data_IF_279995565012
#
_entry.id   IF_279995565012
#
_cell.length_a   1.000
_cell.length_b   1.000
_cell.length_c   1.000
_cell.angle_alpha   90.00
_cell.angle_beta   90.00
_cell.angle_gamma   90.00
#
_symmetry.space_group_name_H-M   'P 1'
#
loop_
_entity.id
_entity.type
_entity.pdbx_description
1 polymer ?
#
# COMPACT_ATOMS: atom_id res chain seq x y z
N UNK A 1 -50.28 1.49 55.08
CA UNK A 1 -49.60 2.48 56.17
C UNK A 1 -50.57 3.81 56.36
N UNK A 2 -51.53 3.90 57.39
CA UNK A 2 -51.71 5.32 57.51
C UNK A 2 -50.80 6.83 57.49
N UNK A 3 -51.06 7.79 57.14
CA UNK A 3 -50.71 9.09 57.21
C UNK A 3 -51.39 10.38 56.43
N UNK A 4 -52.34 11.03 57.44
CA UNK A 4 -52.92 12.15 58.32
C UNK A 4 -52.23 13.00 58.26
N UNK A 5 -52.87 14.16 57.44
CA UNK A 5 -52.15 15.57 58.03
C UNK A 5 -53.54 16.45 57.05
N UNK A 6 -54.79 16.75 57.92
CA UNK A 6 -54.87 17.46 58.48
C UNK A 6 -55.44 19.00 58.96
N UNK A 7 -56.34 19.32 59.20
CA UNK A 7 -57.14 20.17 58.87
C UNK A 7 -56.52 21.84 58.84
N UNK A 8 -56.16 22.63 57.91
CA UNK A 8 -56.39 24.34 58.61
C UNK A 8 -57.34 25.23 57.64
N UNK A 9 -58.43 25.12 58.16
CA UNK A 9 -59.48 26.25 57.88
C UNK A 9 -59.27 27.15 58.80
N UNK A 10 -58.81 28.18 57.66
CA UNK A 10 -58.73 30.12 58.20
C UNK A 10 -59.23 30.71 57.30
N UNK A 11 -60.94 30.71 57.05
CA UNK A 11 -61.46 32.18 57.70
C UNK A 11 -62.13 32.67 56.10
N UNK A 12 -62.93 33.00 55.74
CA UNK A 12 -63.97 34.10 55.55
C UNK A 12 -63.03 35.38 54.50
N UNK A 13 -64.30 35.09 53.25
CA UNK A 13 -65.17 36.20 52.95
C UNK A 13 -64.93 35.77 51.32
N UNK A 14 -66.71 36.19 51.15
CA UNK A 14 -66.79 36.64 49.34
C UNK A 14 -66.37 36.12 48.23
N UNK A 15 -66.49 34.70 47.90
CA UNK A 15 -66.10 34.86 46.45
C UNK A 15 -67.24 33.88 45.79
N UNK A 16 -68.21 33.91 46.11
CA UNK A 16 -69.82 32.98 45.16
C UNK A 16 -69.53 33.86 43.75
N UNK A 17 -69.07 34.77 43.38
CA UNK A 17 -69.31 35.28 42.07
C UNK A 17 -68.22 35.11 41.28
N UNK A 18 -67.10 34.78 41.47
CA UNK A 18 -65.84 34.98 41.02
C UNK A 18 -66.32 33.27 40.26
N UNK A 19 -66.47 32.38 41.23
CA UNK A 19 -66.67 30.91 40.51
C UNK A 19 -67.42 31.04 39.35
N UNK A 20 -68.98 31.32 39.18
CA UNK A 20 -69.66 31.54 38.11
C UNK A 20 -69.43 32.31 37.19
N UNK A 21 -68.63 33.25 37.47
CA UNK A 21 -68.26 34.70 36.46
C UNK A 21 -66.73 33.29 35.84
N UNK A 22 -66.01 32.54 36.48
CA UNK A 22 -64.78 31.79 35.48
C UNK A 22 -65.39 30.58 34.71
N UNK A 23 -66.77 30.08 35.35
CA UNK A 23 -67.77 29.27 34.57
C UNK A 23 -68.40 30.05 33.41
N UNK A 24 -68.64 30.95 33.34
CA UNK A 24 -69.56 32.03 32.66
C UNK A 24 -68.27 32.22 31.37
N UNK A 25 -66.89 32.70 31.83
CA UNK A 25 -66.02 32.93 30.94
C UNK A 25 -65.26 31.69 30.27
N UNK A 26 -65.33 30.44 30.88
CA UNK A 26 -65.29 29.35 30.62
C UNK A 26 -66.32 28.98 28.57
N UNK A 27 -67.72 29.13 29.75
CA UNK A 27 -68.59 29.15 28.31
C UNK A 27 -68.51 29.99 27.26
N UNK A 28 -68.04 31.23 27.86
CA UNK A 28 -68.28 32.52 26.06
C UNK A 28 -67.19 32.14 25.96
N UNK A 29 -65.66 31.40 25.88
CA UNK A 29 -64.75 31.20 25.28
C UNK A 29 -64.74 29.48 24.16
N UNK A 30 -65.77 28.66 24.63
CA UNK A 30 -65.89 27.37 24.48
C UNK A 30 -66.84 27.99 23.03
N UNK A 31 -67.85 28.91 23.51
CA UNK A 31 -69.11 29.35 22.22
C UNK A 31 -68.00 30.57 21.08
N UNK A 32 -66.85 30.88 21.34
CA UNK A 32 -65.99 31.36 20.78
C UNK A 32 -64.84 30.91 19.72
N UNK A 33 -64.82 29.27 19.69
CA UNK A 33 -64.13 28.64 19.34
C UNK A 33 -65.09 27.88 18.29
N UNK A 34 -65.80 28.70 17.62
CA UNK A 34 -66.58 27.86 15.97
C UNK A 34 -65.06 28.03 15.53
N UNK A 35 -63.99 27.41 15.96
CA UNK A 35 -62.89 26.64 14.90
C UNK A 35 -63.61 26.04 13.33
N UNK A 36 -63.16 27.22 12.27
CA UNK A 36 -63.60 26.74 11.00
C UNK A 36 -62.92 25.72 10.86
N UNK A 37 -63.38 24.50 11.80
CA UNK A 37 -63.28 23.34 10.55
C UNK A 37 -63.82 23.02 9.49
N UNK A 38 -63.23 23.68 8.47
CA UNK A 38 -63.98 22.87 7.12
C UNK A 38 -63.64 21.35 7.53
N UNK A 39 -65.02 21.12 7.51
CA UNK A 39 -65.00 19.11 8.21
C UNK A 39 -64.59 18.53 6.74
N UNK A 40 -63.62 18.26 6.26
CA UNK A 40 -63.25 17.59 5.38
C UNK A 40 -64.44 16.47 5.39
N UNK A 41 -65.23 16.51 4.09
CA UNK A 41 -66.03 15.21 3.99
C UNK A 41 -65.33 13.92 3.23
N UNK A 42 -65.24 13.30 3.99
CA UNK A 42 -65.11 11.90 3.28
C UNK A 42 -64.55 11.59 2.11
N UNK A 43 -65.43 11.58 1.49
CA UNK A 43 -65.35 12.03 0.04
C UNK A 43 -63.75 12.41 -0.85
N UNK A 44 -63.79 13.91 -0.06
CA UNK A 44 -62.48 14.83 -0.95
C UNK A 44 -61.37 14.04 0.08
N UNK A 45 -61.21 13.08 1.20
CA UNK A 45 -59.96 12.59 1.71
C UNK A 45 -60.20 11.39 0.25
N UNK A 46 -60.89 10.71 0.34
CA UNK A 46 -60.62 9.65 -0.87
C UNK A 46 -60.09 10.01 -2.30
N UNK A 47 -60.69 11.36 -2.66
CA UNK A 47 -60.14 11.92 -3.84
C UNK A 47 -58.77 11.98 -3.91
N UNK A 48 -58.17 12.69 -2.75
CA UNK A 48 -57.13 12.74 -2.18
C UNK A 48 -56.18 12.17 -2.03
N UNK A 49 -56.57 11.01 -1.82
CA UNK A 49 -55.53 9.52 -1.38
C UNK A 49 -55.46 8.78 -3.49
N UNK A 50 -56.48 9.05 -3.65
CA UNK A 50 -56.61 8.32 -5.38
C UNK A 50 -55.36 9.14 -6.15
N UNK A 51 -55.76 10.52 -5.91
CA UNK A 51 -54.28 11.66 -6.34
C UNK A 51 -53.20 11.10 -6.39
N UNK A 52 -52.96 11.31 -4.97
CA UNK A 52 -51.39 10.61 -4.52
C UNK A 52 -51.17 9.05 -4.81
N UNK A 53 -51.51 8.44 -5.02
CA UNK A 53 -51.81 6.62 -5.23
C UNK A 53 -51.05 6.36 -7.13
N UNK A 54 -52.07 7.85 -7.74
CA UNK A 54 -51.51 8.21 -8.82
C UNK A 54 -50.31 8.55 -9.05
N UNK A 55 -49.98 9.24 -8.36
CA UNK A 55 -48.30 10.16 -8.27
C UNK A 55 -47.43 9.27 -7.90
N UNK A 56 -47.77 8.60 -6.64
CA UNK A 56 -46.97 7.77 -6.70
C UNK A 56 -46.71 6.33 -7.46
N UNK A 57 -47.84 5.66 -8.38
CA UNK A 57 -47.35 5.12 -9.34
C UNK A 57 -46.58 5.38 -10.56
N UNK A 58 -46.60 7.03 -10.50
CA UNK A 58 -46.29 7.48 -11.80
C UNK A 58 -44.77 7.48 -11.17
N UNK A 59 -44.68 8.09 -10.37
CA UNK A 59 -43.14 7.81 -9.61
C UNK A 59 -42.47 6.83 -9.42
N UNK A 60 -42.91 5.49 -8.73
CA UNK A 60 -42.33 4.54 -9.22
C UNK A 60 -42.21 4.13 -10.36
N UNK A 61 -42.58 4.22 -11.50
CA UNK A 61 -42.42 3.94 -13.02
C UNK A 61 -41.27 4.57 -13.29
N UNK A 62 -41.25 6.02 -12.97
CA UNK A 62 -39.77 6.87 -12.76
C UNK A 62 -38.95 6.49 -12.26
N UNK A 63 -38.77 6.01 -11.62
CA UNK A 63 -37.69 5.71 -10.43
C UNK A 63 -36.76 4.34 -10.91
N UNK A 64 -37.77 3.62 -11.54
CA UNK A 64 -37.80 1.44 -12.08
C UNK A 64 -36.72 2.22 -13.59
N UNK A 65 -37.45 3.03 -14.22
CA UNK A 65 -36.59 3.41 -15.54
C UNK A 65 -35.35 3.93 -15.04
N UNK A 66 -35.39 5.22 -14.44
CA UNK A 66 -33.41 5.78 -13.64
C UNK A 66 -32.57 4.82 -13.01
N UNK A 67 -33.44 3.50 -12.42
CA UNK A 67 -32.47 2.65 -11.74
C UNK A 67 -31.94 1.66 -13.02
N UNK A 68 -33.04 1.51 -14.23
CA UNK A 68 -32.31 0.55 -15.34
C UNK A 68 -31.41 1.55 -15.83
N UNK A 69 -31.26 2.59 -16.49
CA UNK A 69 -30.51 3.80 -16.95
C UNK A 69 -29.11 3.68 -16.32
N UNK A 70 -29.54 4.14 -14.33
CA UNK A 70 -27.97 3.73 -14.48
C UNK A 70 -26.92 3.10 -14.05
N UNK A 71 -28.06 1.44 -14.29
CA UNK A 71 -27.24 0.23 -13.99
C UNK A 71 -26.60 0.15 -15.33
N UNK A 72 -27.24 0.52 -16.70
CA UNK A 72 -26.56 0.65 -17.89
C UNK A 72 -25.23 1.72 -18.44
N UNK A 73 -25.55 2.57 -17.58
CA UNK A 73 -24.15 3.61 -17.58
C UNK A 73 -23.46 3.40 -16.72
N UNK A 74 -23.04 2.60 -15.97
CA UNK A 74 -22.27 1.90 -14.80
C UNK A 74 -21.70 0.91 -15.70
N UNK A 75 -21.86 0.28 -16.31
CA UNK A 75 -21.89 -0.91 -17.03
C UNK A 75 -20.58 -0.26 -18.17
N UNK A 76 -21.73 0.59 -18.98
CA UNK A 76 -20.97 1.38 -20.37
C UNK A 76 -19.26 1.79 -19.48
N UNK A 77 -19.34 3.07 -18.27
CA UNK A 77 -18.24 3.74 -17.96
C UNK A 77 -16.68 2.10 -17.51
N UNK A 78 -17.55 1.42 -16.59
CA UNK A 78 -16.65 0.71 -16.35
C UNK A 78 -15.94 -0.16 -17.70
N UNK A 79 -16.47 -0.29 -18.76
CA UNK A 79 -15.96 -1.03 -19.79
C UNK A 79 -15.22 -0.19 -20.43
N UNK A 80 -15.41 1.39 -21.15
CA UNK A 80 -14.42 2.31 -21.18
C UNK A 80 -13.65 2.81 -20.39
N UNK A 81 -13.21 2.41 -19.33
CA UNK A 81 -12.56 2.75 -18.34
C UNK A 81 -11.54 1.56 -18.10
N UNK A 82 -11.70 0.54 -18.08
CA UNK A 82 -11.00 -0.80 -18.72
C UNK A 82 -10.04 -0.22 -19.80
N UNK A 83 -10.95 -0.49 -20.99
CA UNK A 83 -10.23 -0.90 -22.86
C UNK A 83 -8.97 0.59 -22.06
N UNK A 84 -9.01 2.28 -21.96
CA UNK A 84 -8.44 2.90 -21.48
C UNK A 84 -7.10 2.48 -20.98
N UNK A 85 -7.27 1.47 -19.75
CA UNK A 85 -5.92 1.25 -18.98
C UNK A 85 -5.56 0.09 -19.69
N UNK A 86 -6.38 -0.78 -20.43
CA UNK A 86 -5.61 -1.81 -21.63
C UNK A 86 -4.74 -1.34 -22.37
N UNK A 87 -4.96 -0.40 -23.39
CA UNK A 87 -4.25 0.71 -23.93
C UNK A 87 -3.25 0.90 -23.96
N UNK A 88 -3.34 1.41 -22.46
CA UNK A 88 -1.85 2.35 -21.67
C UNK A 88 -0.89 1.49 -21.32
N UNK A 89 -1.50 0.26 -20.87
CA UNK A 89 -0.44 -0.81 -20.42
C UNK A 89 -0.05 -1.67 -21.73
N UNK A 90 -0.51 -1.67 -22.47
CA UNK A 90 -0.31 -2.16 -24.03
C UNK A 90 1.10 -1.40 -24.53
N UNK A 91 0.86 0.08 -24.27
CA UNK A 91 1.97 1.10 -25.13
C UNK A 91 3.03 0.60 -24.27
N UNK A 92 3.14 0.75 -22.67
CA UNK A 92 4.26 0.20 -22.03
C UNK A 92 4.51 -0.74 -22.13
N UNK A 93 4.19 -1.57 -22.59
CA UNK A 93 4.36 -3.39 -22.86
C UNK A 93 5.45 -2.97 -24.05
N UNK A 94 4.82 -2.68 -24.99
CA UNK A 94 5.32 -2.23 -26.41
C UNK A 94 6.86 -1.51 -26.30
N UNK A 95 6.86 -0.36 -25.06
CA UNK A 95 7.86 0.40 -25.03
C UNK A 95 9.01 -0.32 -24.28
N UNK A 96 8.93 -1.61 -23.38
CA UNK A 96 9.76 -2.18 -22.50
C UNK A 96 10.12 -2.96 -23.48
N UNK A 97 9.41 -4.01 -24.30
CA UNK A 97 9.95 -4.89 -25.35
C UNK A 97 11.29 -4.46 -26.32
N UNK A 98 10.71 -3.47 -26.84
CA UNK A 98 12.17 -2.95 -27.59
C UNK A 98 12.89 -2.64 -26.75
N UNK A 99 12.99 -1.63 -26.01
CA UNK A 99 13.95 -1.52 -24.72
C UNK A 99 14.53 -2.90 -24.42
N UNK A 100 13.97 -3.71 -24.37
CA UNK A 100 14.49 -5.48 -23.71
C UNK A 100 15.29 -6.04 -24.94
N UNK A 101 14.87 -5.74 -26.08
CA UNK A 101 15.58 -6.11 -27.13
C UNK A 101 16.45 -5.62 -27.42
N UNK A 102 17.33 -4.05 -27.12
CA UNK A 102 18.27 -3.62 -27.52
C UNK A 102 19.03 -3.66 -26.45
N UNK A 103 18.98 -3.66 -25.12
CA UNK A 103 19.55 -4.61 -24.06
C UNK A 103 19.97 -5.90 -24.72
N UNK A 104 19.35 -6.71 -25.17
CA UNK A 104 19.67 -8.23 -25.32
C UNK A 104 21.03 -8.02 -26.45
N UNK A 105 20.69 -7.06 -27.53
CA UNK A 105 21.81 -6.67 -28.78
C UNK A 105 23.28 -6.02 -27.90
N UNK A 106 22.94 -5.32 -27.40
CA UNK A 106 24.04 -4.80 -26.49
C UNK A 106 24.55 -5.85 -25.42
N UNK A 107 24.45 -6.80 -24.71
CA UNK A 107 24.71 -7.69 -24.10
C UNK A 107 25.54 -8.63 -25.05
N UNK A 108 24.89 -9.17 -26.35
CA UNK A 108 25.85 -10.08 -26.81
C UNK A 108 26.88 -9.35 -27.56
N UNK A 109 26.87 -7.87 -27.88
CA UNK A 109 28.08 -7.43 -28.31
C UNK A 109 29.47 -7.11 -27.26
N UNK A 110 28.49 -6.82 -26.04
CA UNK A 110 29.72 -7.21 -25.10
C UNK A 110 30.05 -8.51 -24.45
N UNK A 111 29.60 -9.27 -24.62
CA UNK A 111 29.55 -10.72 -24.44
C UNK A 111 30.84 -11.63 -25.73
N UNK A 112 30.86 -10.79 -26.49
CA UNK A 112 31.75 -11.11 -28.12
C UNK A 112 32.98 -10.55 -27.35
N UNK A 113 33.01 -9.28 -27.48
CA UNK A 113 34.34 -8.25 -26.63
C UNK A 113 34.62 -9.15 -25.82
N UNK A 114 33.85 -9.34 -24.63
CA UNK A 114 34.59 -10.29 -23.31
C UNK A 114 35.53 -11.07 -23.48
N UNK A 115 35.27 -12.18 -24.62
CA UNK A 115 35.32 -13.29 -25.05
C UNK A 115 36.72 -12.51 -26.02
N UNK A 116 36.75 -11.68 -26.58
CA UNK A 116 38.33 -11.73 -27.48
C UNK A 116 38.91 -11.07 -26.24
N UNK A 117 38.55 -10.21 -25.31
CA UNK A 117 39.53 -9.67 -24.44
C UNK A 117 40.12 -10.95 -23.24
N UNK A 118 39.09 -11.61 -22.90
CA UNK A 118 39.55 -12.97 -22.41
C UNK A 118 40.72 -14.40 -23.27
N UNK A 119 40.33 -14.25 -24.09
CA UNK A 119 41.96 -14.84 -24.93
C UNK A 119 42.88 -13.95 -25.32
N UNK A 120 42.80 -13.27 -25.48
CA UNK A 120 44.06 -12.37 -25.30
C UNK A 120 44.58 -12.04 -23.96
N UNK A 121 43.73 -12.18 -22.84
CA UNK A 121 44.31 -12.06 -21.48
C UNK A 121 45.05 -13.50 -21.44
N UNK A 122 44.63 -14.25 -21.78
CA UNK A 122 45.17 -15.86 -21.71
C UNK A 122 46.28 -16.14 -22.22
N UNK A 123 45.97 -15.45 -23.70
CA UNK A 123 47.62 -15.37 -24.53
C UNK A 123 48.45 -14.37 -23.62
N UNK A 124 48.41 -13.49 -22.98
CA UNK A 124 49.53 -12.59 -22.50
C UNK A 124 49.86 -13.01 -21.11
N UNK A 125 49.01 -13.97 -20.55
CA UNK A 125 49.39 -14.60 -19.14
C UNK A 125 50.04 -15.76 -19.56
N UNK A 126 50.16 -16.95 -20.77
CA UNK A 126 51.10 -17.71 -21.53
C UNK A 126 52.37 -16.82 -21.26
N UNK A 127 52.34 -15.72 -22.09
CA UNK A 127 53.72 -15.06 -22.75
C UNK A 127 54.41 -14.43 -21.25
N UNK A 128 54.04 -14.38 -20.56
CA UNK A 128 54.60 -13.49 -19.06
C UNK A 128 54.83 -14.77 -18.49
N UNK A 129 54.21 -15.76 -18.12
CA UNK A 129 54.48 -17.37 -17.64
C UNK A 129 55.80 -17.72 -18.30
N UNK A 130 56.30 -17.15 -19.61
CA UNK A 130 57.31 -17.83 -20.66
C UNK A 130 58.48 -17.04 -20.07
N UNK A 131 58.26 -15.57 -19.54
CA UNK A 131 59.41 -14.56 -19.48
C UNK A 131 60.56 -15.20 -18.59
N UNK A 132 61.76 -15.28 -19.00
CA UNK A 132 62.79 -16.01 -18.16
C UNK A 132 62.63 -14.65 -16.59
N UNK A 133 62.84 -14.96 -15.80
CA UNK A 133 63.26 -14.13 -14.85
C UNK A 133 64.15 -13.17 -14.75
N UNK A 134 63.94 -11.92 -14.61
CA UNK A 134 64.89 -10.59 -14.61
C UNK A 134 66.27 -11.12 -14.42
N UNK A 135 66.29 -12.27 -13.38
CA UNK A 135 67.72 -12.45 -12.80
C UNK A 135 68.20 -13.51 -13.77
N UNK A 136 67.47 -14.33 -14.15
CA UNK A 136 68.83 -15.67 -15.62
C UNK A 136 68.84 -14.28 -16.65
N UNK A 137 69.70 -14.13 -16.41
CA UNK A 137 70.74 -13.16 -17.49
C UNK A 137 70.96 -14.22 -18.43
N UNK A 138 71.05 -15.55 -17.79
CA UNK A 138 72.95 -16.35 -18.53
C UNK A 138 71.58 -16.39 -20.14
N UNK A 139 73.02 -16.43 -21.04
CA UNK A 139 72.84 -16.38 -22.44
C UNK A 139 72.85 -14.93 -22.82
N UNK A 140 72.67 -13.65 -22.10
CA UNK A 140 72.53 -12.68 -22.34
C UNK A 140 74.04 -11.63 -22.88
N UNK A 141 75.20 -12.28 -22.47
CA UNK A 141 76.01 -12.10 -21.68
C UNK A 141 76.82 -11.48 -20.57
N UNK A 142 75.82 -12.00 -19.52
CA UNK A 142 76.25 -11.65 -18.08
C UNK A 142 76.43 -12.71 -17.35
N UNK A 143 77.22 -12.69 -16.24
CA UNK A 143 77.37 -14.11 -15.17
C UNK A 143 76.84 -13.98 -14.95
N UNK A 144 76.35 -15.80 -14.08
CA UNK A 144 75.14 -16.12 -13.68
C UNK A 144 75.10 -15.68 -12.31
N UNK A 145 74.05 -15.14 -12.10
CA UNK A 145 74.04 -14.68 -10.75
C UNK A 145 73.57 -15.41 -9.37
N UNK A 146 74.50 -16.06 -8.99
CA UNK A 146 74.31 -16.96 -8.01
C UNK A 146 73.98 -16.97 -6.86
N UNK A 147 73.29 -15.98 -6.20
CA UNK A 147 72.78 -15.71 -5.55
C UNK A 147 71.90 -14.49 -5.32
N UNK A 148 70.77 -14.66 -5.00
CA UNK A 148 69.22 -13.60 -5.41
C UNK A 148 68.44 -13.74 -3.98
N UNK A 149 68.55 -14.51 -2.80
CA UNK A 149 67.95 -14.42 -1.85
C UNK A 149 66.46 -13.34 -1.67
N UNK A 150 67.16 -12.40 -2.06
CA UNK A 150 65.91 -11.07 -1.89
C UNK A 150 64.49 -11.27 -2.77
N UNK A 151 64.82 -12.18 -3.92
CA UNK A 151 63.25 -12.72 -4.34
C UNK A 151 62.81 -13.74 -4.08
N UNK A 152 63.77 -15.29 -3.18
CA UNK A 152 63.09 -15.43 -2.85
C UNK A 152 61.90 -15.33 -1.78
N UNK A 153 62.35 -14.82 -0.53
CA UNK A 153 61.65 -14.22 0.28
C UNK A 153 60.25 -13.53 -0.51
N UNK A 154 60.66 -13.00 -1.32
CA UNK A 154 58.80 -12.20 -2.47
C UNK A 154 58.53 -13.20 -2.93
N UNK A 155 59.29 -14.99 -3.60
CA UNK A 155 57.69 -15.55 -4.04
C UNK A 155 56.97 -16.54 -2.63
N UNK A 156 58.17 -16.71 -1.53
CA UNK A 156 57.70 -16.96 -0.30
C UNK A 156 56.55 -15.94 0.41
N UNK A 157 56.44 -14.65 0.62
CA UNK A 157 55.73 -13.68 0.31
C UNK A 157 54.32 -13.82 -0.37
N UNK A 158 54.84 -14.18 -1.96
CA UNK A 158 53.98 -14.16 -2.81
C UNK A 158 52.95 -15.91 -2.28
N UNK A 159 53.58 -16.63 -2.85
CA UNK A 159 52.97 -18.08 -2.24
C UNK A 159 51.90 -17.95 -0.88
N UNK A 160 52.70 -17.81 0.30
CA UNK A 160 51.59 -17.32 1.33
C UNK A 160 50.83 -16.16 1.15
N UNK A 161 50.69 -15.73 0.78
CA UNK A 161 49.35 -14.73 0.12
C UNK A 161 48.12 -15.26 -0.20
N UNK A 162 48.44 -16.38 -1.51
CA UNK A 162 47.76 -16.73 -2.25
C UNK A 162 47.22 -17.77 -1.59
N UNK A 163 47.84 -18.52 -0.37
CA UNK A 163 47.71 -19.47 0.12
C UNK A 163 46.67 -18.95 1.28
N UNK A 164 46.77 -17.83 1.34
CA UNK A 164 45.89 -17.29 2.97
C UNK A 164 44.65 -16.64 1.95
N UNK A 165 44.43 -16.27 0.66
CA UNK A 165 43.49 -15.52 0.09
C UNK A 165 42.76 -17.20 -0.29
N UNK A 166 43.17 -18.59 -0.84
CA UNK A 166 42.54 -19.31 -1.07
C UNK A 166 42.28 -20.23 0.47
N UNK A 167 42.59 -19.84 1.43
CA UNK A 167 42.01 -19.90 3.16
C UNK A 167 40.97 -19.24 3.48
N UNK A 168 41.22 -17.73 3.06
CA UNK A 168 40.52 -17.08 3.24
C UNK A 168 39.09 -17.30 2.35
N UNK A 169 38.82 -17.64 1.08
CA UNK A 169 37.83 -18.14 0.16
C UNK A 169 37.06 -19.29 0.83
N UNK A 170 38.06 -20.44 1.01
CA UNK A 170 37.66 -21.36 2.18
C UNK A 170 36.41 -20.73 3.13
N UNK A 171 37.54 -20.12 3.87
CA UNK A 171 36.41 -19.53 5.30
C UNK A 171 35.53 -18.35 4.79
N UNK A 172 35.07 -18.01 3.82
CA UNK A 172 34.48 -17.86 3.27
C UNK A 172 32.83 -18.38 3.09
N UNK A 173 33.05 -19.96 4.15
CA UNK A 173 31.75 -19.91 4.80
C UNK A 173 31.58 -19.27 5.75
N UNK A 174 30.36 -19.23 5.52
CA UNK A 174 29.16 -18.91 6.77
C UNK A 174 29.05 -17.59 7.36
N UNK A 175 28.75 -16.62 6.90
CA UNK A 175 28.37 -15.51 8.05
C UNK A 175 27.04 -15.95 8.82
N UNK A 176 27.48 -15.53 10.22
CA UNK A 176 27.30 -16.29 11.04
C UNK A 176 26.33 -14.86 11.78
N UNK A 177 24.77 -14.88 11.86
CA UNK A 177 24.24 -13.90 12.46
C UNK A 177 25.09 -13.33 13.96
N UNK A 178 25.46 -12.25 14.57
CA UNK A 178 25.73 -12.24 16.02
C UNK A 178 24.45 -11.96 17.11
N UNK A 179 23.27 -11.29 16.45
CA UNK A 179 21.86 -11.42 17.07
C UNK A 179 21.12 -12.98 17.11
N UNK A 180 21.04 -13.74 16.17
CA UNK A 180 20.39 -15.27 16.00
C UNK A 180 20.93 -16.16 15.62
N UNK A 181 22.81 -16.11 16.17
CA UNK A 181 23.63 -17.33 15.76
C UNK A 181 23.52 -18.09 14.20
N UNK A 182 22.38 -17.54 12.94
CA UNK A 182 21.90 -18.72 12.59
C UNK A 182 23.15 -18.18 11.34
N UNK A 183 23.50 -19.20 10.48
CA UNK A 183 24.49 -19.23 9.30
C UNK A 183 23.82 -18.31 8.17
N UNK A 184 24.44 -17.53 7.07
CA UNK A 184 23.69 -16.81 5.86
C UNK A 184 23.57 -15.83 6.25
N UNK A 185 23.22 -14.93 6.91
CA UNK A 185 22.77 -13.37 6.93
C UNK A 185 23.99 -12.59 8.16
N UNK A 186 24.08 -11.27 8.07
CA UNK A 186 24.29 -10.63 9.49
C UNK A 186 23.89 -10.24 10.45
N UNK A 187 23.62 -9.87 11.29
CA UNK A 187 23.35 -8.92 12.18
C UNK A 187 22.44 -7.89 11.91
N UNK A 188 22.62 -7.43 10.64
CA UNK A 188 21.70 -5.58 9.96
C UNK A 188 20.91 -6.37 9.01
N UNK A 189 20.86 -7.72 8.86
CA UNK A 189 20.13 -8.16 8.10
C UNK A 189 18.92 -9.21 8.87
N UNK A 190 19.10 -9.57 10.11
CA UNK A 190 18.74 -10.33 11.20
C UNK A 190 16.84 -10.13 10.90
N UNK A 191 15.95 -10.88 10.32
CA UNK A 191 14.77 -10.75 10.55
C UNK A 191 13.84 -10.91 11.98
N UNK A 192 14.72 -11.70 12.88
CA UNK A 192 14.50 -11.64 14.80
C UNK A 192 14.89 -10.48 15.00
N UNK A 193 16.09 -9.48 14.91
CA UNK A 193 16.66 -8.18 15.12
C UNK A 193 15.48 -7.27 14.98
N UNK A 194 14.94 -7.15 13.19
CA UNK A 194 13.96 -6.51 12.59
C UNK A 194 13.13 -6.53 13.51
N UNK A 195 12.55 -7.01 14.18
CA UNK A 195 10.78 -7.87 14.83
C UNK A 195 11.25 -7.42 15.98
N UNK A 196 12.23 -7.28 16.43
CA UNK A 196 12.22 -6.64 18.12
C UNK A 196 12.29 -5.16 18.07
N UNK A 197 13.26 -4.93 17.02
CA UNK A 197 12.85 -3.29 16.96
C UNK A 197 11.43 -2.58 16.82
N UNK A 198 10.63 -3.53 15.67
CA UNK A 198 9.19 -2.47 15.58
C UNK A 198 7.87 -3.40 16.64
N UNK A 199 8.37 -4.06 17.22
CA UNK A 199 7.53 -4.00 19.02
C UNK A 199 8.54 -3.90 20.63
N UNK A 200 8.89 -2.83 20.10
CA UNK A 200 9.32 -2.16 21.11
C UNK A 200 9.33 -0.51 20.85
N UNK A 201 8.30 -0.15 19.88
CA UNK A 201 7.94 1.31 19.60
C UNK A 201 6.20 1.20 19.98
#
# INVERSE_FOLDING_TARGET
>A
MIATWDDRDESSSDEDTNEEVAQIALMALDDQQEEENDEVTYDELVLLVEKYSSIISSLKKKVKTLTYENDELNLAKEETSNEIEVDLLENEIAYLVKENKNFKEEIEALKKTFSKFSNSSEKLEKLLGMQRCVFDKAGLGFEEMNNVKLYQTFFDRKEKIEKEKANKAKIRKKTMCDYCSKIGHTSSTCFHKKNAMFRNK
#
